data_IF_640300905855
#
_entry.id   IF_640300905855
#
_cell.length_a   1.000
_cell.length_b   1.000
_cell.length_c   1.000
_cell.angle_alpha   90.00
_cell.angle_beta   90.00
_cell.angle_gamma   90.00
#
_symmetry.space_group_name_H-M   'P 1'
#
loop_
_entity.id
_entity.type
_entity.pdbx_description
1 polymer ?
#
# COMPACT_ATOMS: atom_id res chain seq x y z
N UNK A 1 22.38 17.32 -8.78
CA UNK A 1 21.28 16.66 -7.61
C UNK A 1 20.02 17.42 -7.17
N UNK A 2 19.89 18.12 -8.16
CA UNK A 2 17.71 18.86 -8.26
C UNK A 2 17.33 18.17 -9.07
N UNK A 3 17.55 17.77 -10.26
CA UNK A 3 16.65 16.77 -10.84
C UNK A 3 16.35 15.12 -9.97
N UNK A 4 17.57 14.77 -9.27
CA UNK A 4 17.27 13.94 -8.63
C UNK A 4 16.07 13.65 -7.58
N UNK A 5 16.47 15.26 -6.73
CA UNK A 5 15.34 14.85 -5.59
C UNK A 5 13.77 15.12 -6.29
N UNK A 6 13.72 16.02 -7.48
CA UNK A 6 12.35 16.07 -8.12
C UNK A 6 12.02 14.93 -8.22
N UNK A 7 12.67 13.79 -9.04
CA UNK A 7 11.98 12.57 -9.66
C UNK A 7 11.44 11.81 -8.21
N UNK A 8 12.25 11.76 -7.18
CA UNK A 8 12.11 10.65 -6.01
C UNK A 8 10.67 11.82 -5.39
N UNK A 9 10.24 13.20 -5.34
CA UNK A 9 9.15 14.04 -5.01
C UNK A 9 8.10 13.81 -6.05
N UNK A 10 8.24 13.52 -7.62
CA UNK A 10 7.19 13.39 -8.10
C UNK A 10 6.75 11.88 -8.53
N UNK A 11 7.50 11.40 -8.08
CA UNK A 11 7.13 9.59 -7.96
C UNK A 11 6.08 9.73 -7.00
N UNK A 12 6.59 10.01 -5.44
CA UNK A 12 5.95 9.92 -4.19
C UNK A 12 4.65 10.79 -4.31
N UNK A 13 3.77 11.52 -5.12
CA UNK A 13 2.81 12.16 -5.50
C UNK A 13 1.95 11.38 -5.85
N UNK A 14 2.23 10.47 -6.99
CA UNK A 14 1.35 9.20 -7.54
C UNK A 14 0.68 7.91 -6.04
N UNK A 15 2.22 8.11 -5.52
CA UNK A 15 1.40 7.18 -4.62
C UNK A 15 0.28 7.54 -3.29
N UNK A 16 0.81 8.82 -3.26
CA UNK A 16 -0.56 9.68 -2.43
C UNK A 16 -1.61 9.12 -2.75
N UNK A 17 -1.99 9.41 -4.11
CA UNK A 17 -3.02 9.60 -4.69
C UNK A 17 -3.88 8.13 -4.58
N UNK A 18 -2.88 7.05 -4.96
CA UNK A 18 -3.55 5.62 -4.77
C UNK A 18 -4.01 5.33 -3.69
N UNK A 19 -2.90 5.49 -2.04
CA UNK A 19 -3.64 5.41 -1.05
C UNK A 19 -4.87 6.55 -0.31
N UNK A 20 -4.93 7.40 -1.08
CA UNK A 20 -6.07 8.20 -1.00
C UNK A 20 -7.43 7.79 -1.41
N UNK A 21 -7.61 7.37 -2.72
CA UNK A 21 -8.26 7.12 -3.49
C UNK A 21 -8.67 5.68 -3.06
N UNK A 22 -7.81 4.80 -2.90
CA UNK A 22 -8.30 3.42 -2.13
C UNK A 22 -8.81 3.56 -0.90
N UNK A 23 -8.31 4.10 -0.12
CA UNK A 23 -9.05 4.39 1.11
C UNK A 23 -10.65 4.64 1.21
N UNK A 24 -10.60 5.82 0.86
CA UNK A 24 -11.61 6.42 0.64
C UNK A 24 -13.20 5.38 0.14
N UNK A 25 -12.45 4.71 -0.44
CA UNK A 25 -13.47 3.28 -1.01
C UNK A 25 -13.84 2.41 0.16
N UNK A 26 -13.17 2.21 0.84
CA UNK A 26 -12.98 1.63 2.28
C UNK A 26 -14.06 2.09 3.49
N UNK A 27 -13.85 3.31 3.41
CA UNK A 27 -14.24 4.27 4.40
C UNK A 27 -15.96 4.59 4.28
N UNK A 28 -16.28 4.59 2.40
CA UNK A 28 -17.65 4.89 2.23
C UNK A 28 -18.25 3.41 1.72
N UNK A 29 -17.40 2.40 2.05
CA UNK A 29 -18.09 1.28 1.69
C UNK A 29 -19.67 0.86 2.09
N UNK A 30 -20.02 1.35 3.30
CA UNK A 30 -21.43 1.19 3.74
C UNK A 30 -22.15 1.84 2.76
N UNK A 31 -21.79 2.78 2.45
CA UNK A 31 -22.32 4.00 1.27
C UNK A 31 -22.60 3.34 0.21
N UNK A 32 -21.79 3.11 -0.84
CA UNK A 32 -21.56 2.17 -1.98
C UNK A 32 -23.03 1.02 -1.45
N UNK A 33 -22.67 0.15 -0.59
CA UNK A 33 -23.32 -1.00 -0.71
C UNK A 33 -24.91 -0.39 -0.98
N UNK A 34 -25.43 0.75 -0.24
CA UNK A 34 -26.29 1.26 -0.32
C UNK A 34 -26.90 2.10 -2.14
N UNK A 35 -25.76 2.54 -2.13
CA UNK A 35 -26.12 3.10 -3.33
C UNK A 35 -26.10 2.28 -5.10
N UNK A 36 -24.87 1.51 -5.02
CA UNK A 36 -24.86 0.53 -6.32
C UNK A 36 -25.17 -0.65 -6.22
N UNK A 37 -26.27 -1.50 -4.82
CA UNK A 37 -26.56 -2.55 -5.08
C UNK A 37 -27.81 -2.88 -4.75
N UNK A 38 -28.72 -3.71 -5.29
CA UNK A 38 -30.15 -3.67 -5.13
C UNK A 38 -30.05 -4.13 -3.41
N UNK A 39 -31.32 -3.46 -2.65
CA UNK A 39 -31.63 -3.06 -1.20
C UNK A 39 -32.53 -4.44 -1.30
N UNK A 40 -32.51 -5.43 -1.69
CA UNK A 40 -33.16 -6.50 -1.45
C UNK A 40 -32.92 -7.34 -0.32
N UNK A 41 -32.02 -7.55 0.05
CA UNK A 41 -31.27 -7.26 1.51
C UNK A 41 -29.78 -7.28 1.90
N UNK A 42 -30.09 -6.96 3.08
CA UNK A 42 -28.95 -6.19 3.57
C UNK A 42 -27.51 -7.09 3.69
N UNK A 43 -27.92 -8.40 3.85
CA UNK A 43 -26.56 -8.94 4.11
C UNK A 43 -25.94 -9.02 2.31
N UNK A 44 -26.85 -8.92 1.79
CA UNK A 44 -25.97 -10.01 0.20
C UNK A 44 -25.37 -8.01 -0.03
N UNK A 45 -26.17 -7.35 0.12
CA UNK A 45 -25.96 -5.43 -0.37
C UNK A 45 -24.33 -5.49 0.54
N UNK A 46 -24.05 -6.04 1.52
CA UNK A 46 -22.83 -5.55 2.31
C UNK A 46 -21.77 -6.13 1.60
N UNK A 47 -22.02 -7.66 1.57
CA UNK A 47 -21.47 -9.06 1.00
C UNK A 47 -21.23 -8.50 -0.55
N UNK A 48 -22.04 -7.76 -1.44
CA UNK A 48 -21.54 -7.59 -2.77
C UNK A 48 -20.62 -6.35 -3.03
N UNK A 49 -20.55 -5.07 -1.76
CA UNK A 49 -19.98 -4.17 -1.43
C UNK A 49 -18.34 -4.68 -1.18
N UNK A 50 -18.04 -5.71 -0.20
CA UNK A 50 -16.56 -6.49 0.18
C UNK A 50 -16.28 -7.15 -1.46
N UNK A 51 -17.57 -7.42 -1.85
CA UNK A 51 -16.30 -8.58 -2.79
C UNK A 51 -15.99 -7.07 -3.90
N UNK A 52 -16.65 -5.91 -3.86
CA UNK A 52 -16.44 -4.84 -4.98
C UNK A 52 -15.38 -4.47 -4.61
N UNK A 53 -14.92 -4.25 -3.29
CA UNK A 53 -13.24 -3.69 -2.58
C UNK A 53 -12.37 -4.82 -2.95
N UNK A 54 -13.32 -6.33 -2.80
CA UNK A 54 -11.99 -7.51 -3.18
C UNK A 54 -11.25 -7.51 -4.71
N UNK A 55 -12.01 -6.79 -5.03
CA UNK A 55 -12.19 -6.95 -6.72
C UNK A 55 -11.24 -6.69 -7.13
N UNK A 56 -10.69 -5.27 -6.98
CA UNK A 56 -9.53 -4.66 -6.97
C UNK A 56 -8.53 -5.50 -6.66
N UNK A 57 -8.32 -5.89 -5.33
CA UNK A 57 -7.15 -6.57 -4.47
C UNK A 57 -6.61 -7.67 -5.81
N UNK A 58 -7.72 -8.59 -5.97
CA UNK A 58 -7.52 -9.38 -7.11
C UNK A 58 -7.18 -9.26 -8.38
N UNK A 59 -7.36 -8.32 -8.57
CA UNK A 59 -7.19 -7.60 -10.52
C UNK A 59 -5.62 -7.10 -10.00
N UNK A 60 -4.54 -7.07 -9.10
CA UNK A 60 -3.01 -6.48 -8.85
C UNK A 60 -2.05 -7.17 -9.69
N UNK A 61 -2.45 -8.49 -9.40
CA UNK A 61 -0.99 -9.48 -9.91
C UNK A 61 -1.30 -9.47 -11.79
N UNK A 62 -2.40 -9.43 -11.83
CA UNK A 62 -2.81 -9.04 -13.54
C UNK A 62 -2.06 -8.02 -14.01
N UNK A 63 -2.44 -6.66 -13.43
CA UNK A 63 -1.55 -5.19 -13.43
C UNK A 63 -0.37 -5.55 -13.94
N UNK A 64 0.47 -5.98 -12.39
CA UNK A 64 1.77 -6.42 -12.18
C UNK A 64 2.29 -7.31 -13.48
N UNK A 65 1.68 -7.93 -13.41
CA UNK A 65 2.05 -9.36 -14.54
C UNK A 65 2.40 -8.27 -16.63
N UNK A 66 1.22 -7.47 -16.25
CA UNK A 66 1.07 -7.14 -17.49
C UNK A 66 2.16 -5.80 -17.74
N UNK A 67 1.81 -4.82 -17.17
CA UNK A 67 2.64 -3.53 -16.71
C UNK A 67 3.76 -3.97 -16.19
N UNK A 68 4.59 -3.99 -14.88
CA UNK A 68 5.80 -4.65 -14.75
C UNK A 68 6.74 -5.05 -15.74
N UNK A 69 6.30 -5.78 -16.71
CA UNK A 69 6.59 -6.50 -18.32
C UNK A 69 7.00 -5.22 -18.92
N UNK A 70 6.54 -5.02 -19.38
CA UNK A 70 6.20 -3.62 -20.22
C UNK A 70 6.80 -2.14 -19.02
N UNK A 71 7.17 -2.29 -17.99
CA UNK A 71 8.42 -1.73 -17.37
C UNK A 71 9.61 -1.82 -17.50
N UNK A 72 10.12 -3.52 -17.26
CA UNK A 72 11.05 -3.78 -17.53
C UNK A 72 11.67 -3.73 -19.01
N UNK A 73 11.13 -3.69 -19.90
CA UNK A 73 11.32 -3.84 -21.26
C UNK A 73 11.42 -2.44 -22.44
N UNK A 74 10.53 -1.24 -21.49
CA UNK A 74 10.57 -0.23 -22.70
C UNK A 74 10.48 1.07 -21.36
N UNK A 75 11.01 1.26 -20.07
CA UNK A 75 11.28 1.79 -19.40
C UNK A 75 10.03 2.18 -18.07
N UNK A 76 10.99 2.53 -16.92
CA UNK A 76 9.67 2.82 -16.10
C UNK A 76 9.27 3.83 -16.35
N UNK A 77 9.25 4.86 -16.72
CA UNK A 77 8.75 6.51 -17.04
C UNK A 77 7.26 6.06 -17.47
N UNK A 78 7.48 5.54 -18.64
CA UNK A 78 5.89 5.38 -19.42
C UNK A 78 4.96 4.54 -18.69
N UNK A 79 5.18 3.30 -18.30
CA UNK A 79 4.43 2.65 -17.02
C UNK A 79 3.95 3.84 -15.64
N UNK A 80 4.62 4.65 -15.18
CA UNK A 80 4.21 5.15 -14.28
C UNK A 80 3.08 6.71 -14.57
N UNK A 81 3.29 6.67 -16.52
CA UNK A 81 2.02 7.43 -16.70
C UNK A 81 1.10 6.58 -16.83
N UNK A 82 1.22 5.89 -17.53
CA UNK A 82 -0.05 4.26 -18.32
C UNK A 82 -0.91 4.24 -17.11
N UNK A 83 -0.02 3.66 -15.71
CA UNK A 83 -0.90 2.93 -14.69
C UNK A 83 -1.71 4.46 -14.10
N UNK A 84 -1.19 5.52 -13.70
CA UNK A 84 -1.43 6.30 -13.17
C UNK A 84 -2.74 7.29 -13.90
N UNK A 85 -2.84 7.06 -15.16
CA UNK A 85 -3.53 7.04 -16.08
C UNK A 85 -5.24 6.25 -15.85
N UNK A 86 -4.65 4.75 -15.96
CA UNK A 86 -5.82 3.85 -15.31
C UNK A 86 -6.45 3.74 -13.24
N UNK A 87 -5.83 5.09 -13.21
CA UNK A 87 -5.68 5.19 -11.80
C UNK A 87 -6.90 6.70 -11.58
N UNK A 88 -6.73 7.11 -12.47
CA UNK A 88 -7.36 8.80 -12.22
C UNK A 88 -8.62 8.99 -12.61
N UNK A 89 -8.43 8.18 -14.31
CA UNK A 89 -9.89 8.07 -14.76
C UNK A 89 -10.89 7.15 -14.32
N UNK A 90 -10.68 6.13 -14.02
CA UNK A 90 -11.82 5.51 -13.02
C UNK A 90 -12.42 5.68 -11.55
N UNK A 91 -11.00 6.27 -10.83
CA UNK A 91 -11.41 7.19 -9.94
C UNK A 91 -12.62 8.35 -9.98
N UNK A 92 -12.09 9.00 -11.02
CA UNK A 92 -13.04 10.48 -11.42
C UNK A 92 -14.61 9.56 -11.66
N UNK A 93 -14.65 8.76 -12.79
CA UNK A 93 -15.84 8.12 -13.60
C UNK A 93 -16.22 7.71 -12.22
N UNK A 94 -16.04 6.83 -10.82
CA UNK A 94 -16.84 6.94 -9.89
C UNK A 94 -17.55 7.75 -9.17
N UNK A 95 -17.24 9.30 -8.82
CA UNK A 95 -17.75 10.27 -8.27
C UNK A 95 -19.21 10.60 -9.10
N UNK A 96 -19.07 10.22 -10.84
CA UNK A 96 -20.21 10.76 -11.50
C UNK A 96 -20.76 9.32 -11.76
N UNK A 97 -20.89 8.16 -11.61
CA UNK A 97 -21.35 7.08 -11.42
C UNK A 97 -23.06 7.10 -11.05
N UNK A 98 -24.04 6.81 -12.05
CA UNK A 98 -25.13 6.89 -10.91
C UNK A 98 -25.53 5.96 -10.65
N UNK A 99 -26.66 5.74 -9.52
CA UNK A 99 -26.99 4.63 -8.55
C UNK A 99 -27.56 3.85 -8.80
N UNK A 100 -27.85 2.45 -8.43
CA UNK A 100 -28.80 1.63 -8.64
C UNK A 100 -30.19 1.87 -9.24
N UNK A 101 -30.63 2.50 -8.33
CA UNK A 101 -32.03 3.26 -8.74
C UNK A 101 -32.33 3.65 -9.70
N UNK A 102 -31.07 4.33 -10.36
CA UNK A 102 -31.25 5.10 -11.83
C UNK A 102 -30.91 4.57 -13.16
N UNK A 103 -30.01 3.70 -12.83
CA UNK A 103 -29.58 2.85 -14.18
C UNK A 103 -29.51 1.32 -14.03
N UNK A 104 -30.02 0.40 -12.77
CA UNK A 104 -29.97 -0.66 -12.66
C UNK A 104 -28.88 -1.59 -12.25
N UNK A 105 -28.86 -2.61 -12.94
CA UNK A 105 -27.78 -3.50 -12.71
C UNK A 105 -26.23 -2.79 -13.23
N UNK A 106 -26.38 -1.88 -14.72
CA UNK A 106 -25.56 -1.43 -14.84
C UNK A 106 -24.72 -0.29 -14.07
N UNK A 107 -24.86 0.38 -12.69
CA UNK A 107 -24.21 0.40 -11.78
C UNK A 107 -23.26 -0.39 -11.29
N UNK A 108 -23.90 -1.44 -10.72
CA UNK A 108 -23.13 -2.56 -10.08
C UNK A 108 -21.76 -2.67 -11.13
N UNK A 109 -22.12 -3.29 -12.28
CA UNK A 109 -21.24 -3.44 -13.29
C UNK A 109 -20.51 -2.50 -13.57
N UNK A 110 -20.77 -1.54 -13.69
CA UNK A 110 -19.58 -0.27 -13.69
C UNK A 110 -18.57 -0.11 -12.89
N UNK A 111 -19.12 -0.26 -11.96
CA UNK A 111 -18.33 -0.24 -10.30
C UNK A 111 -17.55 -1.01 -9.87
N UNK A 112 -17.64 -2.45 -10.31
CA UNK A 112 -16.91 -3.20 -10.47
C UNK A 112 -15.85 -3.46 -11.82
N UNK A 113 -16.08 -2.56 -12.82
CA UNK A 113 -15.12 -2.64 -14.23
C UNK A 113 -14.06 -1.02 -13.28
N UNK A 114 -15.00 -0.50 -12.76
CA UNK A 114 -14.00 0.95 -12.16
C UNK A 114 -12.64 0.10 -10.86
N UNK A 115 -13.39 -1.01 -10.35
CA UNK A 115 -12.52 -1.78 -9.01
C UNK A 115 -11.39 -2.22 -9.86
N UNK A 116 -11.81 -2.99 -11.11
CA UNK A 116 -10.76 -3.98 -11.69
C UNK A 116 -9.78 -2.63 -12.08
N UNK A 117 -10.04 -1.77 -13.04
CA UNK A 117 -9.18 -0.96 -13.39
C UNK A 117 -8.53 -0.40 -12.12
N UNK A 118 -8.63 -0.06 -11.74
CA UNK A 118 -7.81 0.59 -10.42
C UNK A 118 -7.00 -0.15 -9.70
N UNK A 119 -7.42 -1.16 -9.75
CA UNK A 119 -6.36 -2.73 -9.40
C UNK A 119 -5.49 -3.10 -9.87
N UNK A 120 -5.26 -2.96 -11.49
CA UNK A 120 -4.61 -3.27 -12.68
C UNK A 120 -3.64 -1.75 -12.41
N UNK A 121 -3.99 -1.22 -12.44
CA UNK A 121 -2.89 0.13 -12.12
C UNK A 121 -2.23 0.26 -11.07
N UNK A 122 -2.95 0.16 -9.59
CA UNK A 122 -2.52 0.07 -8.51
C UNK A 122 -1.45 -1.22 -8.31
N UNK A 123 -1.19 -2.45 -9.13
CA UNK A 123 -0.46 -3.61 -9.07
C UNK A 123 0.96 -3.15 -9.91
N UNK A 124 0.88 -2.08 -10.35
CA UNK A 124 2.54 -1.17 -10.08
C UNK A 124 2.92 -0.08 -9.84
N UNK A 125 1.75 0.74 -9.32
CA UNK A 125 2.33 2.03 -8.79
C UNK A 125 2.71 1.82 -7.69
N UNK A 126 2.57 1.30 -6.55
CA UNK A 126 3.79 1.29 -5.12
C UNK A 126 5.04 0.36 -5.73
N UNK A 127 5.37 -0.44 -6.23
CA UNK A 127 6.08 -1.45 -6.36
C UNK A 127 7.22 -0.70 -7.45
N UNK A 128 6.84 -0.38 -8.26
CA UNK A 128 7.12 0.75 -9.50
C UNK A 128 8.24 1.93 -8.73
N UNK A 129 7.46 2.76 -7.93
CA UNK A 129 7.73 3.73 -7.13
C UNK A 129 8.39 3.55 -6.35
N UNK A 130 9.04 2.33 -5.92
CA UNK A 130 10.28 2.11 -4.66
C UNK A 130 11.07 1.56 -5.89
N UNK A 131 11.20 0.85 -6.89
CA UNK A 131 12.08 0.50 -7.99
C UNK A 131 12.46 1.43 -8.33
N UNK A 132 11.88 2.33 -9.00
CA UNK A 132 11.97 3.93 -9.61
C UNK A 132 13.18 4.44 -8.57
N UNK A 133 12.64 4.67 -7.20
CA UNK A 133 13.22 5.68 -6.47
C UNK A 133 14.64 4.83 -6.60
N UNK A 134 14.64 3.40 -5.78
CA UNK A 134 15.76 2.68 -5.40
C UNK A 134 16.80 2.66 -6.39
N UNK A 135 16.61 3.04 -7.71
CA UNK A 135 17.37 3.26 -9.25
C UNK A 135 18.51 4.35 -9.31
N UNK A 136 17.54 5.92 -8.82
CA UNK A 136 18.13 6.77 -8.52
C UNK A 136 19.49 6.87 -7.65
N UNK A 137 18.68 6.20 -6.32
CA UNK A 137 19.76 6.59 -5.14
C UNK A 137 20.56 4.94 -4.94
N UNK A 138 21.68 5.21 -3.78
CA UNK A 138 22.90 4.10 -3.90
C UNK A 138 23.13 4.47 -2.36
N UNK A 139 23.36 2.88 -1.90
CA UNK A 139 23.95 2.53 -0.57
C UNK A 139 23.02 3.50 0.57
N UNK A 140 23.75 3.99 1.54
CA UNK A 140 23.11 4.45 2.61
C UNK A 140 21.86 5.82 2.30
N UNK A 141 21.76 5.85 1.40
CA UNK A 141 20.57 6.73 0.73
C UNK A 141 19.26 6.14 0.52
N UNK A 142 19.39 4.67 0.27
CA UNK A 142 18.45 3.69 -0.20
C UNK A 142 17.36 3.80 0.63
N UNK A 143 17.56 3.69 2.20
CA UNK A 143 16.72 3.59 3.25
C UNK A 143 16.01 4.68 3.47
N UNK A 144 16.59 5.95 3.30
CA UNK A 144 16.26 7.36 3.38
C UNK A 144 14.91 7.43 2.78
N UNK A 145 15.18 7.09 1.44
CA UNK A 145 14.62 7.33 0.00
C UNK A 145 13.46 6.85 0.42
N UNK A 146 13.54 5.37 0.49
CA UNK A 146 12.55 4.56 0.29
C UNK A 146 11.43 4.67 1.79
N UNK A 147 11.89 4.88 3.01
CA UNK A 147 11.42 5.75 4.23
C UNK A 147 10.74 6.65 3.89
N UNK A 148 10.78 7.73 3.22
CA UNK A 148 10.56 8.83 2.67
C UNK A 148 9.41 8.82 1.96
N UNK A 149 9.50 7.49 0.79
CA UNK A 149 8.34 7.09 -0.10
C UNK A 149 7.39 6.66 0.79
N UNK A 150 7.57 5.55 1.67
CA UNK A 150 6.53 4.65 2.41
C UNK A 150 6.25 5.87 3.07
N UNK A 151 6.64 7.01 3.65
CA UNK A 151 5.86 7.85 4.56
C UNK A 151 5.55 8.54 3.74
N UNK A 152 5.19 8.64 2.54
CA UNK A 152 4.38 9.84 1.47
C UNK A 152 3.31 8.94 1.35
N UNK A 153 3.37 7.48 0.76
CA UNK A 153 2.03 6.77 0.59
C UNK A 153 1.43 6.91 1.81
N UNK A 154 1.71 6.83 3.03
CA UNK A 154 1.04 6.63 4.25
C UNK A 154 0.16 8.24 4.93
N UNK A 155 0.34 9.49 4.02
CA UNK A 155 0.11 10.63 3.58
C UNK A 155 -1.14 10.70 3.11
N UNK A 156 -1.41 9.51 2.25
CA UNK A 156 -2.39 9.23 0.93
C UNK A 156 -3.41 8.45 2.05
N UNK A 157 -3.18 7.61 3.07
CA UNK A 157 -3.97 7.32 4.06
C UNK A 157 -4.82 8.74 4.75
N UNK A 158 -4.15 9.20 5.29
CA UNK A 158 -4.62 10.53 6.51
C UNK A 158 -4.93 11.28 5.14
N UNK A 159 -4.91 11.62 4.29
CA UNK A 159 -5.94 12.63 3.49
C UNK A 159 -7.16 11.98 3.21
N UNK A 160 -6.56 10.59 2.97
CA UNK A 160 -8.15 10.13 2.54
C UNK A 160 -9.40 9.88 4.02
N UNK A 161 -8.50 9.96 5.18
CA UNK A 161 -9.54 9.71 6.33
C UNK A 161 -10.23 11.24 6.69
N UNK A 162 -8.83 12.13 6.29
CA UNK A 162 -9.38 13.44 6.98
C UNK A 162 -10.73 13.88 6.03
N UNK A 163 -10.67 13.69 4.99
CA UNK A 163 -11.39 14.48 3.71
C UNK A 163 -13.05 13.33 3.92
N UNK A 164 -13.26 11.88 4.58
CA UNK A 164 -13.97 11.13 5.55
C UNK A 164 -14.79 11.72 6.27
N UNK A 165 -13.63 11.96 7.10
CA UNK A 165 -13.91 12.98 8.66
C UNK A 165 -14.90 14.33 8.56
N UNK A 166 -14.09 14.91 7.34
CA UNK A 166 -14.87 16.23 7.29
C UNK A 166 -15.96 16.29 6.34
N UNK A 167 -16.17 15.41 5.40
CA UNK A 167 -17.68 14.99 4.90
C UNK A 167 -18.39 14.35 6.21
N UNK A 168 -18.13 13.48 6.87
CA UNK A 168 -19.05 13.52 7.87
C UNK A 168 -19.50 14.02 9.05
N UNK A 169 -18.66 14.84 9.19
CA UNK A 169 -19.11 16.16 9.99
C UNK A 169 -19.43 17.34 9.70
N UNK A 170 -19.25 17.87 8.69
CA UNK A 170 -20.34 18.68 7.53
C UNK A 170 -21.77 18.43 7.08
N UNK A 171 -21.66 17.04 6.46
CA UNK A 171 -22.87 17.27 6.38
C UNK A 171 -24.05 15.89 6.92
N UNK A 172 -25.06 15.67 6.95
CA UNK A 172 -25.82 15.05 7.38
C UNK A 172 -25.74 13.07 7.23
N UNK A 173 -26.09 12.46 7.58
CA UNK A 173 -26.09 10.83 6.96
C UNK A 173 -26.88 10.62 5.50
N UNK A 174 -27.87 11.15 5.42
CA UNK A 174 -28.73 11.88 4.02
C UNK A 174 -27.78 12.13 3.46
N UNK A 175 -27.76 13.33 3.50
CA UNK A 175 -26.71 13.99 2.65
C UNK A 175 -25.33 13.40 1.94
N UNK A 176 -24.85 12.49 2.88
CA UNK A 176 -23.77 11.83 2.51
C UNK A 176 -23.73 10.69 1.93
N UNK A 177 -25.11 9.85 2.12
CA UNK A 177 -25.71 9.01 1.11
C UNK A 177 -26.36 9.34 -0.20
N UNK A 178 -26.79 10.32 -0.38
CA UNK A 178 -27.29 11.23 -1.91
C UNK A 178 -26.19 11.28 -2.33
N UNK A 179 -25.22 12.38 -1.85
CA UNK A 179 -24.59 12.94 -3.20
C UNK A 179 -22.88 13.37 -2.39
N UNK A 180 -22.98 13.55 -1.41
CA UNK A 180 -21.69 14.02 -0.08
C UNK A 180 -20.13 13.49 -0.22
N UNK A 181 -20.66 11.88 -0.78
CA UNK A 181 -19.51 10.67 -0.57
C UNK A 181 -18.72 10.95 -2.25
N UNK A 182 -19.48 11.95 -2.95
CA UNK A 182 -18.66 11.98 -4.27
C UNK A 182 -18.21 12.82 -4.37
N UNK A 183 -17.84 13.74 -3.45
CA UNK A 183 -16.53 15.27 -3.13
C UNK A 183 -15.75 14.44 -3.20
N UNK A 184 -15.18 13.66 -2.32
CA UNK A 184 -13.77 13.33 -2.18
C UNK A 184 -13.22 12.86 -3.32
N UNK A 185 -14.13 11.86 -3.85
CA UNK A 185 -13.37 11.65 -5.04
C UNK A 185 -13.21 12.72 -6.37
N UNK A 186 -14.46 13.86 -6.35
CA UNK A 186 -13.89 14.64 -7.47
C UNK A 186 -12.74 15.57 -7.05
N UNK A 187 -12.30 16.30 -5.54
CA UNK A 187 -11.53 15.98 -5.63
C UNK A 187 -10.19 15.32 -5.79
N UNK A 188 -10.14 14.10 -5.58
CA UNK A 188 -9.09 13.20 -5.66
C UNK A 188 -8.57 12.98 -7.42
N UNK A 189 -9.95 13.30 -7.96
CA UNK A 189 -9.61 13.39 -9.32
C UNK A 189 -8.98 14.41 -10.28
N UNK A 190 -8.97 15.57 -9.44
CA UNK A 190 -8.33 16.83 -10.04
C UNK A 190 -6.35 16.68 -9.48
N UNK A 191 -6.55 15.93 -8.07
CA UNK A 191 -5.02 16.25 -7.52
C UNK A 191 -4.62 15.08 -8.36
N UNK A 192 -5.37 14.02 -8.69
CA UNK A 192 -4.83 13.12 -9.74
C UNK A 192 -4.38 13.24 -11.09
N UNK A 193 -5.33 14.23 -11.66
CA UNK A 193 -4.65 15.10 -13.23
C UNK A 193 -3.49 15.85 -12.65
N UNK A 194 -3.35 16.25 -11.82
CA UNK A 194 -2.03 17.20 -11.18
C UNK A 194 -0.99 16.31 -11.39
N UNK A 195 -1.04 15.21 -10.36
CA UNK A 195 0.00 14.10 -10.16
C UNK A 195 0.14 13.78 -11.66
N UNK A 196 -0.74 13.65 -12.50
CA UNK A 196 -0.83 13.12 -14.26
C UNK A 196 0.58 14.19 -14.68
N UNK A 197 0.18 15.20 -14.58
CA UNK A 197 0.80 16.20 -15.58
C UNK A 197 1.77 16.17 -14.68
N UNK A 198 2.01 15.80 -13.39
CA UNK A 198 3.62 16.42 -13.14
C UNK A 198 4.48 15.16 -13.44
N UNK A 199 4.04 13.34 -13.86
CA UNK A 199 5.05 12.72 -14.00
C UNK A 199 5.08 12.70 -15.91
N UNK A 200 4.48 13.34 -16.37
CA UNK A 200 4.93 13.81 -18.03
C UNK A 200 6.34 14.65 -17.84
N UNK A 201 6.79 15.19 -16.79
CA UNK A 201 8.33 15.73 -16.18
C UNK A 201 9.29 14.60 -15.43
N UNK A 202 9.10 13.40 -15.31
CA UNK A 202 10.24 12.24 -14.67
C UNK A 202 10.81 12.12 -16.16
N UNK A 203 12.30 11.55 -15.44
CA UNK A 203 13.44 11.49 -16.57
C UNK A 203 13.32 9.98 -16.10
N UNK A 204 14.02 8.70 -17.49
CA UNK A 204 13.83 7.62 -17.03
C UNK A 204 14.88 7.40 -16.19
N UNK A 205 15.12 6.50 -15.94
CA UNK A 205 16.25 5.49 -14.58
C UNK A 205 17.28 5.35 -15.22
N UNK A 206 18.50 6.38 -14.59
CA UNK A 206 19.87 5.69 -14.72
C UNK A 206 19.98 4.05 -15.16
N UNK A 207 19.90 3.40 -14.23
CA UNK A 207 19.93 2.02 -14.09
C UNK A 207 19.19 0.97 -15.70
N UNK A 208 17.79 1.70 -16.52
CA UNK A 208 17.19 1.18 -17.10
C UNK A 208 18.49 1.49 -18.05
N UNK A 209 18.60 2.65 -18.35
CA UNK A 209 19.27 3.47 -19.49
C UNK A 209 20.87 2.89 -19.54
N UNK A 210 21.46 1.88 -18.39
CA UNK A 210 22.72 1.43 -18.85
C UNK A 210 22.28 -0.07 -18.88
N UNK A 211 21.01 -0.64 -18.39
CA UNK A 211 20.33 -1.77 -18.71
C UNK A 211 20.12 -1.73 -20.41
N UNK A 212 19.36 -1.11 -20.71
CA UNK A 212 19.52 -0.93 -22.43
C UNK A 212 21.01 -0.67 -23.43
N UNK A 213 21.58 0.47 -23.04
CA UNK A 213 23.14 0.19 -23.57
C UNK A 213 23.60 -0.94 -23.52
N UNK A 214 23.80 -1.67 -22.46
CA UNK A 214 24.45 -2.93 -22.83
C UNK A 214 23.46 -4.45 -23.27
N UNK A 215 22.78 -4.16 -23.85
CA UNK A 215 21.53 -4.85 -24.18
C UNK A 215 21.62 -6.04 -23.47
N UNK A 216 21.17 -5.58 -21.94
CA UNK A 216 20.84 -6.98 -21.36
C UNK A 216 19.41 -7.13 -21.13
N UNK A 217 18.38 -6.24 -22.30
CA UNK A 217 17.10 -6.39 -21.94
C UNK A 217 16.02 -7.79 -21.83
N UNK A 218 15.69 -8.38 -21.24
CA UNK A 218 15.15 -9.88 -21.61
C UNK A 218 13.94 -9.61 -21.76
N UNK A 219 13.38 -10.77 -22.07
CA UNK A 219 12.26 -10.67 -22.88
C UNK A 219 11.01 -11.48 -22.23
N UNK A 220 11.31 -12.20 -21.21
CA UNK A 220 10.26 -12.55 -19.93
C UNK A 220 10.98 -12.43 -18.85
N UNK A 221 10.98 -11.51 -18.56
CA UNK A 221 11.87 -10.94 -16.86
C UNK A 221 10.55 -11.92 -16.07
N UNK A 222 9.68 -11.57 -15.79
CA UNK A 222 9.23 -12.75 -14.77
C UNK A 222 9.09 -14.12 -14.75
N UNK A 223 9.54 -14.84 -16.15
CA UNK A 223 9.70 -16.16 -15.97
C UNK A 223 10.98 -16.37 -15.59
N UNK A 224 11.86 -15.68 -15.71
CA UNK A 224 13.35 -15.26 -15.45
C UNK A 224 13.56 -15.36 -13.84
N UNK A 225 12.25 -14.69 -13.41
CA UNK A 225 12.61 -14.09 -11.83
C UNK A 225 11.79 -15.45 -10.78
N UNK A 226 10.91 -15.64 -11.39
CA UNK A 226 10.09 -17.28 -11.35
C UNK A 226 11.12 -18.49 -11.35
N UNK A 227 12.09 -18.74 -12.00
CA UNK A 227 12.78 -19.83 -12.12
C UNK A 227 14.14 -19.79 -11.26
N UNK A 228 14.69 -18.30 -11.17
CA UNK A 228 16.13 -18.47 -10.39
C UNK A 228 16.06 -17.73 -9.30
N UNK A 229 14.99 -17.07 -8.57
CA UNK A 229 14.73 -15.98 -7.58
C UNK A 229 13.57 -16.50 -6.85
N UNK A 230 13.40 -17.40 -6.70
CA UNK A 230 12.44 -18.43 -5.83
C UNK A 230 12.42 -17.87 -4.19
N UNK A 231 13.38 -18.14 -3.82
CA UNK A 231 13.82 -17.47 -2.04
C UNK A 231 13.67 -16.16 -2.61
N UNK A 232 13.92 -15.14 -3.28
CA UNK A 232 13.47 -13.75 -2.92
C UNK A 232 11.84 -13.41 -3.45
N UNK A 233 11.31 -14.06 -3.88
CA UNK A 233 10.03 -13.91 -4.64
C UNK A 233 8.94 -14.51 -2.89
N UNK A 234 9.75 -15.63 -2.32
CA UNK A 234 9.33 -15.63 -1.05
C UNK A 234 9.66 -14.91 0.23
N UNK A 235 10.79 -13.94 0.06
CA UNK A 235 10.56 -13.03 1.03
C UNK A 235 10.57 -12.04 0.69
N UNK A 236 10.10 -11.77 -0.57
CA UNK A 236 9.02 -10.49 -0.99
C UNK A 236 7.45 -10.88 -0.10
N UNK A 237 7.18 -11.62 -0.61
CA UNK A 237 5.72 -12.32 -0.12
C UNK A 237 5.55 -12.11 1.26
N UNK A 238 6.62 -12.98 1.74
CA UNK A 238 6.14 -12.85 3.70
C UNK A 238 6.52 -11.13 4.07
N UNK A 239 7.41 -10.32 3.38
CA UNK A 239 7.50 -8.81 4.18
C UNK A 239 6.25 -8.32 3.32
N UNK A 240 5.56 -8.67 2.44
CA UNK A 240 4.19 -7.96 1.65
C UNK A 240 3.27 -8.54 2.86
N UNK A 241 2.82 -9.84 3.37
CA UNK A 241 2.00 -9.78 4.65
C UNK A 241 1.83 -9.29 5.47
N UNK A 242 3.52 -8.94 6.09
CA UNK A 242 3.37 -7.63 7.01
C UNK A 242 2.90 -6.13 6.76
N UNK A 243 3.01 -5.99 5.63
CA UNK A 243 2.64 -4.70 5.17
C UNK A 243 1.19 -4.42 5.43
N UNK A 244 0.58 -5.78 4.42
CA UNK A 244 -0.89 -5.44 3.99
C UNK A 244 -1.19 -5.74 5.10
N UNK A 245 -0.90 -6.28 6.59
CA UNK A 245 -1.67 -6.51 8.01
C UNK A 245 -1.35 -5.27 8.53
N UNK A 246 -0.33 -4.18 8.07
CA UNK A 246 -0.62 -3.02 8.92
C UNK A 246 -1.34 -2.24 8.48
N UNK A 247 -1.47 -1.98 7.10
CA UNK A 247 -2.56 -1.71 6.64
C UNK A 247 -3.87 -1.96 6.91
N UNK A 248 -4.28 -3.12 6.75
CA UNK A 248 -5.44 -3.55 7.20
C UNK A 248 -5.89 -3.09 8.52
N UNK A 249 -4.77 -3.38 9.21
CA UNK A 249 -5.35 -3.06 10.62
C UNK A 249 -5.44 -1.72 11.05
N UNK A 250 -4.68 -0.42 10.23
CA UNK A 250 -4.79 0.69 9.86
C UNK A 250 -6.36 1.19 9.84
N UNK A 251 -7.09 0.12 8.85
CA UNK A 251 -8.46 0.90 7.59
C UNK A 251 -9.66 0.44 8.78
N UNK A 252 -9.06 -0.83 9.72
CA UNK A 252 -10.18 -1.57 10.71
C UNK A 252 -10.41 -0.76 11.98
N UNK A 253 -9.35 -0.22 12.50
CA UNK A 253 -9.31 0.14 13.70
C UNK A 253 -10.50 1.03 14.16
N UNK A 254 -10.97 2.13 13.00
CA UNK A 254 -12.51 2.62 13.81
C UNK A 254 -13.57 1.94 14.36
N UNK A 255 -13.85 0.93 13.83
CA UNK A 255 -14.76 -0.09 13.90
C UNK A 255 -14.81 -1.33 15.29
N UNK A 256 -13.05 -1.17 15.20
CA UNK A 256 -12.72 -1.63 16.42
C UNK A 256 -13.04 -0.95 17.73
N UNK A 257 -12.32 0.08 17.71
CA UNK A 257 -12.80 1.35 18.96
C UNK A 257 -13.85 1.37 19.20
N UNK A 258 -14.99 1.45 17.81
CA UNK A 258 -16.36 1.97 18.19
C UNK A 258 -16.74 0.79 18.94
N UNK A 259 -16.40 -0.52 18.70
CA UNK A 259 -16.39 -1.61 19.84
C UNK A 259 -16.30 -1.65 20.52
N UNK A 260 -14.81 -1.58 21.40
CA UNK A 260 -14.17 -2.06 22.57
C UNK A 260 -14.68 -0.86 23.34
N UNK A 261 -14.40 0.36 22.74
CA UNK A 261 -14.82 1.93 23.91
C UNK A 261 -15.91 2.48 23.78
N UNK A 262 -16.87 1.85 22.96
CA UNK A 262 -18.17 2.45 22.86
C UNK A 262 -18.32 4.26 22.53
N UNK A 263 -17.25 4.26 21.76
CA UNK A 263 -17.18 5.40 21.14
C UNK A 263 -17.65 6.07 19.78
N UNK A 264 -18.24 7.08 19.55
CA UNK A 264 -18.80 7.13 17.96
C UNK A 264 -18.23 7.25 17.18
N UNK A 265 -17.93 7.21 16.21
CA UNK A 265 -17.67 7.33 15.06
C UNK A 265 -16.42 7.80 14.45
N UNK A 266 -16.78 9.28 14.69
CA UNK A 266 -15.87 10.44 14.74
C UNK A 266 -14.50 10.16 15.53
N UNK A 267 -15.16 9.96 16.58
CA UNK A 267 -13.91 10.17 17.93
C UNK A 267 -12.72 8.59 17.51
N UNK A 268 -13.37 7.79 17.12
CA UNK A 268 -12.53 6.75 16.36
C UNK A 268 -12.17 6.70 15.11
N UNK A 269 -12.19 7.91 14.26
CA UNK A 269 -11.32 8.02 13.15
C UNK A 269 -10.17 9.27 13.36
N UNK A 270 -10.37 10.20 14.52
CA UNK A 270 -9.50 11.16 15.08
C UNK A 270 -8.84 9.75 15.70
N UNK A 271 -8.66 9.08 16.70
CA UNK A 271 -7.74 7.83 17.07
C UNK A 271 -6.84 7.44 15.86
N UNK A 272 -7.76 6.98 14.89
CA UNK A 272 -6.99 6.74 13.63
C UNK A 272 -6.16 7.67 13.01
N UNK A 273 -6.17 8.85 12.96
CA UNK A 273 -5.63 9.88 12.61
C UNK A 273 -3.94 9.89 13.09
N UNK A 274 -4.60 9.73 14.70
CA UNK A 274 -3.04 9.44 15.54
C UNK A 274 -1.97 9.04 15.10
N UNK A 275 -2.76 7.46 14.92
CA UNK A 275 -1.95 5.91 14.60
C UNK A 275 -1.49 6.36 13.33
N UNK A 276 -2.43 7.05 11.90
CA UNK A 276 -1.63 7.38 11.17
C UNK A 276 0.08 8.03 10.70
N UNK A 277 -0.39 8.77 11.98
CA UNK A 277 0.61 9.91 12.17
C UNK A 277 2.01 9.07 12.67
N UNK A 278 1.81 8.50 13.63
CA UNK A 278 2.78 7.69 14.31
C UNK A 278 3.64 6.72 13.42
N UNK A 279 2.47 6.06 12.45
CA UNK A 279 3.36 5.00 11.41
C UNK A 279 4.16 6.01 10.37
N UNK A 280 4.03 7.07 10.06
CA UNK A 280 4.56 8.05 8.73
C UNK A 280 5.77 8.58 9.53
N UNK A 281 5.67 9.25 10.93
CA UNK A 281 7.02 9.65 11.85
C UNK A 281 7.82 8.26 12.15
N UNK A 282 7.51 7.11 12.03
CA UNK A 282 7.94 5.75 12.34
C UNK A 282 8.77 5.66 11.27
N UNK A 283 8.18 5.73 10.04
CA UNK A 283 8.69 5.39 8.48
C UNK A 283 10.21 6.41 8.59
N UNK A 284 9.56 7.56 8.68
CA UNK A 284 10.57 8.28 8.69
C UNK A 284 12.17 7.98 9.34
N UNK A 285 11.70 7.85 10.47
CA UNK A 285 12.64 7.91 11.43
C UNK A 285 13.48 6.80 11.43
N UNK A 286 12.77 5.49 11.21
CA UNK A 286 13.48 4.40 10.52
C UNK A 286 14.37 4.25 9.41
N UNK A 287 13.62 5.23 8.21
CA UNK A 287 14.86 5.48 7.74
C UNK A 287 16.19 6.23 7.49
N UNK A 288 15.93 7.23 8.64
CA UNK A 288 17.19 7.72 9.44
C UNK A 288 18.07 7.04 9.76
N UNK A 289 17.51 6.23 10.84
CA UNK A 289 18.23 5.47 11.66
C UNK A 289 18.90 4.36 10.90
N UNK A 290 18.21 3.80 9.68
CA UNK A 290 18.51 2.99 9.16
C UNK A 290 19.84 3.37 8.30
N UNK A 291 19.72 4.69 7.93
CA UNK A 291 20.88 4.95 7.30
C UNK A 291 22.18 4.98 7.93
N UNK A 292 22.50 5.21 8.90
CA UNK A 292 23.14 5.55 9.95
C UNK A 292 24.02 4.14 10.42
N UNK A 293 23.11 3.40 11.01
CA UNK A 293 23.08 1.75 11.58
C UNK A 293 23.20 0.51 10.73
N UNK A 294 22.71 0.76 9.63
CA UNK A 294 22.32 -0.39 8.47
C UNK A 294 20.86 -1.13 8.71
N UNK A 295 20.48 -0.81 7.99
CA UNK A 295 18.42 -1.59 7.78
C UNK A 295 18.27 -2.89 8.42
N UNK A 296 19.66 -3.81 8.15
CA UNK A 296 19.23 -5.27 8.89
C UNK A 296 19.23 -4.99 10.40
N UNK A 297 19.86 -4.71 11.23
CA UNK A 297 19.96 -4.04 12.45
C UNK A 297 18.80 -3.38 13.06
N UNK A 298 18.78 -2.29 12.01
CA UNK A 298 17.35 -1.58 12.75
C UNK A 298 15.70 -2.27 12.63
N UNK A 299 15.93 -3.15 11.26
CA UNK A 299 14.40 -3.59 10.80
C UNK A 299 14.39 -4.74 12.61
N UNK A 300 15.54 -5.42 12.71
CA UNK A 300 15.37 -6.39 13.48
C UNK A 300 14.86 -5.93 15.03
N UNK A 301 15.60 -4.64 15.63
CA UNK A 301 14.95 -4.00 16.60
C UNK A 301 13.65 -3.36 16.60
N UNK A 302 13.30 -2.93 15.27
CA UNK A 302 11.72 -2.68 15.07
C UNK A 302 10.52 -3.66 15.31
N UNK A 303 11.21 -4.92 14.62
CA UNK A 303 10.17 -6.02 14.18
C UNK A 303 10.32 -6.25 16.16
N UNK A 304 11.18 -6.83 16.98
CA UNK A 304 10.97 -6.84 18.16
C UNK A 304 10.19 -6.05 19.04
N UNK A 305 10.29 -4.47 19.37
CA UNK A 305 9.53 -3.56 19.34
C UNK A 305 8.03 -3.67 18.92
N UNK A 306 8.14 -3.91 17.96
CA UNK A 306 6.40 -4.46 17.36
C UNK A 306 5.59 -5.49 18.32
N UNK A 307 6.26 -6.71 18.16
CA UNK A 307 5.90 -7.95 19.02
C UNK A 307 6.02 -6.98 20.40
N UNK A 308 6.38 -6.69 21.14
CA UNK A 308 7.19 -6.26 22.26
C UNK A 308 5.16 -5.45 22.46
N UNK A 309 5.12 -4.43 21.77
CA UNK A 309 3.34 -3.62 22.09
C UNK A 309 2.48 -4.33 21.78
N UNK A 310 2.61 -5.45 21.12
CA UNK A 310 1.64 -6.23 20.82
C UNK A 310 1.05 -7.26 22.00
N UNK A 311 1.86 -7.83 21.98
CA UNK A 311 1.99 -8.37 23.60
C UNK A 311 1.53 -7.98 24.80
N UNK A 312 1.87 -6.61 25.28
CA UNK A 312 1.71 -5.27 26.05
C UNK A 312 0.01 -4.98 25.81
N UNK A 313 -0.37 -4.79 24.23
CA UNK A 313 -1.53 -4.53 23.77
C UNK A 313 -2.49 -5.56 24.46
N UNK A 314 -2.29 -6.95 24.51
CA UNK A 314 -3.22 -7.63 24.87
C UNK A 314 -3.44 -7.95 26.16
N UNK A 315 -2.31 -7.46 27.21
CA UNK A 315 -2.44 -8.11 28.48
C UNK A 315 -2.81 -6.62 29.16
N UNK A 316 -2.86 -5.40 28.74
CA UNK A 316 -3.44 -4.12 29.26
C UNK A 316 -4.45 -3.53 29.37
N UNK A 317 -5.46 -3.19 29.70
CA UNK A 317 -6.54 -2.75 29.19
C UNK A 317 -6.68 -1.35 29.14
N UNK A 318 -5.82 -0.51 30.14
CA UNK A 318 -5.94 0.61 30.92
C UNK A 318 -5.05 1.59 29.95
N UNK A 319 -4.12 1.11 29.24
CA UNK A 319 -3.08 1.87 28.17
C UNK A 319 -3.25 1.29 27.16
N UNK A 320 -4.00 0.71 26.15
CA UNK A 320 -4.00 0.24 25.72
C UNK A 320 -4.14 1.04 23.63
N UNK A 321 -4.36 2.53 24.00
CA UNK A 321 -4.03 3.53 22.80
C UNK A 321 -2.62 3.72 22.80
N UNK A 322 -2.05 3.77 23.72
CA UNK A 322 -0.62 3.99 24.36
C UNK A 322 0.48 3.27 23.40
N UNK A 323 -0.27 1.75 24.29
CA UNK A 323 0.82 0.62 23.44
C UNK A 323 0.56 0.13 21.79
N UNK A 324 -0.50 1.02 21.22
CA UNK A 324 -1.00 0.80 19.97
C UNK A 324 -0.56 1.92 19.42
N UNK A 325 -0.52 3.18 19.69
CA UNK A 325 0.22 4.04 19.12
C UNK A 325 1.98 3.70 18.31
N UNK A 326 2.45 3.41 19.79
CA UNK A 326 3.67 2.65 19.87
C UNK A 326 4.33 1.27 18.90
N UNK A 327 3.07 0.39 18.97
CA UNK A 327 2.80 -0.90 17.43
C UNK A 327 2.92 0.24 16.53
N UNK A 328 2.14 1.15 16.43
CA UNK A 328 2.05 1.77 14.81
C UNK A 328 3.10 2.40 14.39
N UNK A 329 4.03 3.28 15.32
CA UNK A 329 5.25 3.68 15.39
C UNK A 329 6.91 2.62 15.03
N UNK A 330 6.05 1.16 15.80
CA UNK A 330 7.38 0.76 15.57
C UNK A 330 7.00 -0.39 14.08
N UNK A 331 5.86 -0.21 13.27
CA UNK A 331 5.50 -1.06 12.51
C UNK A 331 6.31 -0.48 11.06
N UNK A 332 7.90 -0.48 11.52
CA UNK A 332 9.00 -0.34 10.71
C UNK A 332 9.27 -1.55 9.24
N UNK A 333 8.69 -1.99 9.47
CA UNK A 333 8.70 -2.93 8.03
C UNK A 333 8.42 -1.68 6.52
N UNK A 334 7.01 -1.37 7.16
CA UNK A 334 6.46 -0.60 6.02
C UNK A 334 7.68 0.11 5.23
N UNK A 335 8.95 0.98 5.88
CA UNK A 335 10.22 1.26 5.76
C UNK A 335 11.09 0.25 5.11
N UNK A 336 11.50 -0.57 5.40
CA UNK A 336 12.19 -1.98 5.63
C UNK A 336 12.01 -3.16 4.39
N UNK A 337 10.53 -3.12 3.91
CA UNK A 337 10.30 -4.29 3.05
C UNK A 337 10.52 -3.54 1.59
N UNK A 338 10.36 -2.37 1.47
CA UNK A 338 10.64 -1.77 0.28
C UNK A 338 12.21 -1.59 0.65
N UNK A 339 13.00 -1.30 1.21
CA UNK A 339 14.45 -1.35 0.89
C UNK A 339 15.09 -2.47 0.77
N UNK A 340 14.69 -4.08 1.12
CA UNK A 340 14.97 -5.23 1.32
C UNK A 340 14.31 -6.07 -0.20
N UNK A 341 13.28 -5.65 -0.76
CA UNK A 341 12.49 -6.20 -1.48
C UNK A 341 13.35 -5.56 -3.09
N UNK A 342 13.64 -4.49 -2.81
CA UNK A 342 14.12 -3.33 -3.95
C UNK A 342 15.84 -4.09 -4.22
N UNK A 343 16.71 -4.74 -3.59
CA UNK A 343 18.06 -5.40 -3.82
C UNK A 343 18.41 -6.62 -3.97
N UNK A 344 17.25 -7.41 -3.62
CA UNK A 344 17.07 -9.15 -3.63
C UNK A 344 17.04 -9.48 -4.91
N UNK A 345 16.99 -8.91 -6.01
CA UNK A 345 16.68 -9.12 -7.41
C UNK A 345 17.33 -8.10 -8.05
N UNK A 346 18.16 -8.61 -9.44
CA UNK A 346 19.00 -7.86 -10.38
C UNK A 346 18.20 -7.29 -11.53
N UNK A 347 18.88 -6.24 -11.51
CA UNK A 347 17.98 -4.48 -12.34
C UNK A 347 17.26 -5.18 -13.21
N UNK A 348 17.36 -6.14 -14.30
CA UNK A 348 17.01 -6.21 -15.94
C UNK A 348 15.43 -7.25 -15.49
N UNK A 349 15.16 -7.70 -14.01
CA UNK A 349 13.58 -8.40 -13.62
C UNK A 349 13.58 -7.57 -12.05
N UNK A 350 13.89 -6.80 -11.73
CA UNK A 350 13.84 -6.05 -10.45
C UNK A 350 12.41 -5.64 -10.42
N UNK A 351 11.49 -4.87 -11.35
CA UNK A 351 10.39 -4.37 -11.48
C UNK A 351 9.48 -5.84 -11.51
N UNK A 352 9.04 -6.67 -12.84
CA UNK A 352 8.79 -7.61 -12.88
C UNK A 352 8.36 -8.54 -11.59
N UNK A 353 9.56 -8.89 -10.84
CA UNK A 353 9.92 -10.01 -9.23
C UNK A 353 9.12 -9.85 -8.32
N UNK A 354 9.60 -8.16 -8.34
CA UNK A 354 9.12 -7.44 -7.13
C UNK A 354 7.48 -7.54 -6.72
N UNK A 355 7.36 -6.68 -8.15
CA UNK A 355 5.67 -6.58 -8.37
C UNK A 355 5.01 -7.16 -8.19
N UNK A 356 5.55 -8.92 -9.00
CA UNK A 356 4.22 -9.69 -8.69
C UNK A 356 4.23 -10.36 -7.14
N UNK A 357 5.55 -10.41 -6.81
CA UNK A 357 5.59 -11.05 -5.40
C UNK A 357 5.26 -10.26 -4.32
N UNK A 358 4.72 -8.53 -4.45
CA UNK A 358 3.82 -7.66 -3.55
C UNK A 358 2.95 -8.25 -4.00
N UNK A 359 2.26 -8.24 -4.79
CA UNK A 359 0.60 -8.31 -5.44
C UNK A 359 -0.16 -9.15 -4.67
N UNK A 360 0.60 -10.50 -5.61
CA UNK A 360 -0.22 -11.79 -5.03
C UNK A 360 -0.36 -11.74 -3.60
N UNK A 361 0.89 -11.50 -2.43
CA UNK A 361 0.48 -11.32 -1.61
C UNK A 361 -0.50 -10.25 -1.50
N UNK A 362 -0.46 -9.13 -1.55
CA UNK A 362 -2.09 -8.31 -1.42
C UNK A 362 -3.66 -8.86 -1.77
N UNK A 363 -3.13 -9.64 -2.89
CA UNK A 363 -4.18 -10.41 -3.51
C UNK A 363 -5.20 -11.46 -2.33
N UNK A 364 -3.98 -12.05 -2.08
CA UNK A 364 -4.27 -13.08 -0.87
C UNK A 364 -5.30 -12.21 0.34
N UNK A 365 -4.13 -11.72 0.61
CA UNK A 365 -4.46 -10.84 2.39
C UNK A 365 -5.17 -9.83 2.33
N UNK A 366 -5.19 -8.84 1.09
CA UNK A 366 -6.33 -7.41 1.44
C UNK A 366 -7.62 -8.15 1.21
N UNK A 367 -7.81 -9.10 0.34
CA UNK A 367 -9.20 -9.61 0.07
C UNK A 367 -9.40 -10.47 1.38
N UNK A 368 -8.68 -11.00 2.01
CA UNK A 368 -9.07 -11.64 3.33
C UNK A 368 -9.33 -10.95 4.24
N UNK A 369 -8.90 -10.02 4.31
CA UNK A 369 -8.30 -9.63 5.82
C UNK A 369 -9.79 -8.79 6.20
N UNK A 370 -10.92 -8.45 5.60
CA UNK A 370 -11.89 -7.76 6.03
C UNK A 370 -12.86 -8.96 6.49
N UNK A 371 -12.63 -9.93 6.11
CA UNK A 371 -13.02 -11.53 6.60
C UNK A 371 -12.61 -11.82 7.68
N UNK A 372 -11.53 -12.10 8.24
CA UNK A 372 -10.48 -12.35 9.02
C UNK A 372 -11.03 -11.68 10.03
N UNK A 373 -10.51 -10.13 9.91
CA UNK A 373 -11.03 -9.03 11.19
C UNK A 373 -12.15 -9.29 11.58
N UNK A 374 -13.12 -8.91 11.21
CA UNK A 374 -14.99 -9.20 11.77
C UNK A 374 -14.99 -10.55 12.16
N UNK A 375 -13.99 -12.01 11.86
CA UNK A 375 -14.28 -13.12 12.53
C UNK A 375 -13.59 -12.84 13.79
N UNK A 376 -12.39 -12.05 13.74
CA UNK A 376 -11.49 -12.31 14.77
C UNK A 376 -11.49 -11.31 15.84
N UNK A 377 -12.69 -10.04 15.81
CA UNK A 377 -12.34 -8.88 15.98
C UNK A 377 -12.24 -8.83 17.51
N UNK A 378 -12.23 -9.42 18.19
CA UNK A 378 -12.33 -8.87 20.29
C UNK A 378 -10.84 -9.35 20.47
N UNK A 379 -10.99 -10.63 20.50
CA UNK A 379 -10.08 -11.42 21.48
C UNK A 379 -8.45 -11.61 21.23
N UNK A 380 -8.43 -11.45 19.53
CA UNK A 380 -6.73 -11.92 19.01
C UNK A 380 -6.17 -10.59 18.48
N UNK A 381 -6.25 -9.44 18.38
CA UNK A 381 -5.43 -8.31 17.87
C UNK A 381 -4.20 -8.30 18.38
N UNK A 382 -3.95 -8.75 19.45
CA UNK A 382 -2.78 -8.95 19.80
C UNK A 382 -1.77 -9.99 19.65
N UNK A 383 -2.36 -11.04 19.57
CA UNK A 383 -2.21 -12.37 18.70
C UNK A 383 -1.49 -12.27 17.10
N UNK A 384 -2.56 -11.25 16.28
CA UNK A 384 -2.40 -11.11 15.32
C UNK A 384 -1.14 -10.12 15.04
N UNK A 385 -0.76 -9.12 16.03
CA UNK A 385 0.31 -8.49 16.03
C UNK A 385 1.56 -9.37 16.38
N UNK A 386 1.57 -10.03 17.63
CA UNK A 386 2.68 -11.11 17.33
C UNK A 386 3.02 -11.65 16.00
N UNK A 387 2.00 -12.62 15.80
CA UNK A 387 2.19 -13.29 14.35
C UNK A 387 2.59 -12.24 12.88
N UNK A 388 2.39 -11.24 12.35
CA UNK A 388 2.79 -10.21 12.11
C UNK A 388 4.38 -10.30 12.44
N UNK A 389 4.98 -9.57 13.32
CA UNK A 389 6.01 -9.36 13.89
C UNK A 389 6.67 -10.70 13.98
N UNK A 390 6.61 -11.86 13.75
CA UNK A 390 7.07 -13.23 13.82
C UNK A 390 7.51 -13.42 12.46
N UNK A 391 6.50 -13.04 11.44
CA UNK A 391 6.92 -13.53 10.06
C UNK A 391 7.71 -12.07 9.79
N UNK A 392 8.07 -11.01 10.18
CA UNK A 392 8.82 -10.02 10.03
C UNK A 392 10.52 -10.34 10.20
N UNK A 393 10.34 -11.27 11.29
CA UNK A 393 11.97 -11.37 11.67
C UNK A 393 12.40 -12.64 10.94
N UNK A 394 11.09 -13.21 10.59
CA UNK A 394 11.46 -14.67 9.99
C UNK A 394 11.96 -14.46 8.55
N UNK A 395 11.65 -13.45 8.06
CA UNK A 395 11.55 -12.63 6.42
C UNK A 395 13.13 -12.13 6.54
N UNK A 396 13.55 -11.51 8.01
CA UNK A 396 15.09 -10.65 8.17
C UNK A 396 15.96 -11.69 8.13
N UNK A 397 15.34 -13.30 9.07
CA UNK A 397 16.51 -14.16 8.98
C UNK A 397 16.70 -14.76 7.79
N UNK A 398 15.58 -14.92 6.56
CA UNK A 398 16.01 -15.74 5.44
C UNK A 398 17.04 -14.73 4.12
N UNK A 399 16.63 -13.32 4.93
CA UNK A 399 17.00 -12.10 4.02
C UNK A 399 18.82 -12.68 3.72
N UNK A 400 19.20 -12.58 5.50
CA UNK A 400 20.64 -13.13 5.86
C UNK A 400 21.61 -14.26 4.94
N UNK A 401 20.12 -15.25 4.83
CA UNK A 401 20.67 -16.18 3.66
C UNK A 401 21.20 -15.77 2.27
N UNK A 402 20.16 -14.71 1.51
CA UNK A 402 20.47 -14.59 0.71
C UNK A 402 21.44 -14.22 0.45
N UNK A 403 21.14 -13.13 1.19
CA UNK A 403 22.88 -12.29 0.96
C UNK A 403 24.30 -12.54 1.01
N UNK A 404 24.33 -13.92 2.25
CA UNK A 404 25.24 -14.49 2.23
C UNK A 404 25.98 -15.64 1.15
N UNK A 405 24.80 -15.56 0.25
CA UNK A 405 25.08 -16.63 -0.94
C UNK A 405 24.91 -15.73 -2.17
N UNK A 406 25.09 -14.55 -1.89
CA UNK A 406 25.07 -13.75 -3.73
C UNK A 406 26.71 -13.05 -2.82
N UNK A 407 27.44 -12.66 -4.36
CA UNK A 407 28.26 -12.17 -4.01
C UNK A 407 28.88 -11.11 -3.43
N UNK A 408 28.23 -10.75 -2.80
CA UNK A 408 27.60 -8.90 -1.75
C UNK A 408 28.53 -8.90 -0.95
N UNK A 409 29.80 -8.22 -1.68
CA UNK A 409 30.62 -7.06 -1.40
C UNK A 409 29.90 -5.51 -1.69
N UNK A 410 29.22 -5.20 -2.36
CA UNK A 410 28.25 -4.28 -2.69
C UNK A 410 27.06 -3.85 -2.22
N UNK A 411 26.86 -4.97 -1.31
CA UNK A 411 25.78 -4.87 -0.53
C UNK A 411 26.22 -4.80 0.90
N UNK A 412 27.44 -4.84 1.27
CA UNK A 412 27.88 -4.54 3.03
C UNK A 412 27.35 -2.65 3.32
N UNK A 413 26.40 -2.15 3.10
CA UNK A 413 26.27 -0.88 3.32
C UNK A 413 25.02 -1.11 3.68
N UNK A 414 23.87 -2.50 3.52
CA UNK A 414 22.76 -2.51 3.63
C UNK A 414 22.62 -2.97 5.20
N UNK A 415 23.60 -3.95 5.90
CA UNK A 415 24.19 -4.39 7.05
C UNK A 415 24.87 -3.92 7.72
#
# INVERSE_FOLDING_TARGET
MQKKYKNIIYASLGGILEFYDFVLFAFFLDIFAKVFFPQNDTFWMQINAYIAFGAAYLARPFGSIIMAHFGDRYGRKNIFYISMLFMVLPSFALAFLPSYESIGILATLILFLIRILQGLAVGTEVSGAWVYVSEFVRGRQIPLALGFISATLTVGLLLGNLATLGIRSYFSAQEVEEYAWRIPFIVGGFFGFFALFLRTKLSETPEFERIKKENKLLNFPLKDALKTYKTSMLVCFLMTVVLTSGVATLMILPKYLEGLLSIDKTSALWIQNFAILAVILGALVQGILASKWGSYKICSIFSIAFMLFGVLFSFYDTNFLSYFLLACFAQGIITFAPVFMTQIFKSELKFSGLSFAYNISYALLGFLTPFIVNAFYKEYMGVYLIVVGCCSLFSVFLLKRIFTRSEAKELSVIF
#
